data_IF_876241071642
#
_entry.id   IF_876241071642
#
_cell.length_a   1.000
_cell.length_b   1.000
_cell.length_c   1.000
_cell.angle_alpha   90.00
_cell.angle_beta   90.00
_cell.angle_gamma   90.00
#
_symmetry.space_group_name_H-M   'P 1'
#
loop_
_entity.id
_entity.type
_entity.pdbx_description
1 polymer ?
#
# COMPACT_ATOMS: atom_id res chain seq x y z
N UNK A 1 17.13 -10.89 5.66
CA UNK A 1 16.30 -10.07 4.45
C UNK A 1 17.08 -8.32 4.17
N UNK A 2 17.48 -8.50 2.81
CA UNK A 2 18.63 -6.90 2.59
C UNK A 2 17.35 -5.78 2.34
N UNK A 3 16.54 -5.41 3.51
CA UNK A 3 15.96 -3.80 3.51
C UNK A 3 16.73 -2.95 4.57
N UNK A 4 16.38 -1.63 4.17
CA UNK A 4 17.13 -0.62 4.83
C UNK A 4 16.17 -0.42 6.56
N UNK A 5 16.88 0.20 7.16
CA UNK A 5 16.26 0.75 8.27
C UNK A 5 14.95 0.91 8.72
N UNK A 6 14.36 2.03 7.56
CA UNK A 6 13.84 2.81 7.58
C UNK A 6 12.53 1.46 7.49
N UNK A 7 12.59 0.94 6.10
CA UNK A 7 12.15 -0.07 5.76
C UNK A 7 11.21 -1.25 6.86
N UNK A 8 12.17 -1.34 7.21
CA UNK A 8 12.09 -2.55 8.03
C UNK A 8 10.97 -2.10 9.06
N UNK A 9 11.06 -0.64 9.85
CA UNK A 9 10.40 -0.32 10.89
C UNK A 9 9.06 0.48 10.34
N UNK A 10 9.03 0.66 8.87
CA UNK A 10 7.45 0.56 8.48
C UNK A 10 7.37 -0.63 8.24
N UNK A 11 7.89 -1.83 7.86
CA UNK A 11 6.93 -3.04 7.79
C UNK A 11 6.66 -3.48 9.31
N UNK A 12 7.48 -3.55 10.12
CA UNK A 12 7.20 -3.99 11.44
C UNK A 12 5.70 -2.98 11.86
N UNK A 13 5.56 -1.69 11.84
CA UNK A 13 4.18 -1.02 12.28
C UNK A 13 3.20 -1.65 11.28
N UNK A 14 3.29 -2.21 9.83
CA UNK A 14 1.58 -1.91 9.62
C UNK A 14 1.67 -3.51 9.31
N UNK A 15 2.70 -4.28 9.75
CA UNK A 15 2.23 -5.99 9.88
C UNK A 15 0.95 -6.31 10.14
N UNK A 16 0.50 -6.16 11.76
CA UNK A 16 -0.89 -6.61 12.13
C UNK A 16 -2.03 -6.15 11.03
N UNK A 17 -1.70 -5.52 10.18
CA UNK A 17 -2.74 -4.43 9.40
C UNK A 17 -2.74 -4.67 7.85
N UNK A 18 -1.52 -5.88 7.36
CA UNK A 18 -1.67 -6.15 6.04
C UNK A 18 -1.13 -7.60 6.05
N UNK A 19 -2.21 -8.20 5.02
CA UNK A 19 -1.49 -9.82 4.40
C UNK A 19 -0.72 -9.61 3.75
N UNK A 20 -0.28 -8.45 3.42
CA UNK A 20 1.27 -8.45 2.37
C UNK A 20 2.29 -9.17 2.56
N UNK A 21 2.97 -9.70 2.22
CA UNK A 21 4.39 -9.80 2.25
C UNK A 21 5.86 -8.98 2.83
N UNK A 22 6.30 -9.05 3.75
CA UNK A 22 7.12 -8.20 3.80
C UNK A 22 7.85 -7.61 2.51
N UNK A 23 8.42 -8.78 1.95
CA UNK A 23 8.71 -8.24 0.29
C UNK A 23 8.20 -7.49 -1.16
N UNK A 24 7.10 -7.50 -1.14
CA UNK A 24 5.81 -6.53 -1.28
C UNK A 24 5.33 -5.78 -1.05
N UNK A 25 5.59 -5.71 0.45
CA UNK A 25 5.49 -4.07 1.30
C UNK A 25 7.08 -3.25 0.90
N UNK A 26 8.05 -3.90 1.16
CA UNK A 26 9.07 -3.23 0.58
C UNK A 26 8.61 -2.51 -1.02
N UNK A 27 8.71 -3.65 -1.85
CA UNK A 27 8.77 -2.98 -2.92
C UNK A 27 7.72 -1.79 -3.46
N UNK A 28 6.46 -1.71 -2.68
CA UNK A 28 5.84 -0.65 -2.35
C UNK A 28 6.16 0.42 -2.06
N UNK A 29 7.32 0.37 -0.89
CA UNK A 29 7.77 1.56 0.13
C UNK A 29 8.85 1.85 -0.84
N UNK A 30 9.46 1.20 -1.95
CA UNK A 30 10.67 1.81 -2.93
C UNK A 30 10.01 2.04 -3.98
N UNK A 31 8.84 1.71 -4.18
CA UNK A 31 7.97 2.41 -5.51
C UNK A 31 7.32 3.90 -5.37
N UNK A 32 7.03 4.09 -3.29
CA UNK A 32 6.65 5.37 -2.94
C UNK A 32 7.52 6.27 -2.99
N UNK A 33 8.96 5.98 -2.49
CA UNK A 33 9.82 6.83 -2.38
C UNK A 33 10.27 7.25 -3.86
N UNK A 34 10.67 6.52 -4.91
CA UNK A 34 10.73 6.42 -5.99
C UNK A 34 9.70 7.70 -6.43
N UNK A 35 8.27 7.56 -6.83
CA UNK A 35 7.24 8.95 -7.46
C UNK A 35 7.48 10.19 -6.23
N UNK A 36 8.00 10.30 -5.17
CA UNK A 36 7.58 11.64 -4.79
C UNK A 36 9.61 12.02 -4.77
N UNK A 37 10.57 10.76 -4.54
CA UNK A 37 12.17 11.76 -5.32
C UNK A 37 11.66 12.55 -6.70
N UNK A 38 11.56 11.58 -7.66
CA UNK A 38 11.04 11.83 -8.83
C UNK A 38 10.01 13.49 -9.25
N UNK A 39 9.29 13.28 -8.10
CA UNK A 39 8.54 14.65 -8.01
C UNK A 39 7.10 14.05 -9.52
N UNK A 40 6.88 12.43 -9.53
CA UNK A 40 5.88 11.82 -10.27
C UNK A 40 4.33 12.28 -10.44
N UNK A 41 3.94 12.89 -11.18
CA UNK A 41 2.35 13.72 -10.32
C UNK A 41 1.16 12.71 -10.50
N UNK A 42 0.56 13.20 -9.35
CA UNK A 42 -0.62 12.20 -9.04
C UNK A 42 -0.52 11.98 -7.86
N UNK A 43 -1.69 11.04 -7.43
CA UNK A 43 -2.21 10.46 -6.13
C UNK A 43 -1.94 9.03 -6.16
N UNK A 44 -2.42 8.07 -4.88
CA UNK A 44 -2.14 6.53 -4.99
C UNK A 44 -3.09 6.46 -4.58
N UNK A 45 -3.42 4.92 -4.97
CA UNK A 45 -4.72 4.66 -5.11
C UNK A 45 -4.77 2.73 -4.71
N UNK A 46 -5.28 2.23 -4.06
CA UNK A 46 -4.96 1.00 -3.18
C UNK A 46 -6.85 0.45 -3.48
N UNK A 47 -6.96 -0.73 -4.66
CA UNK A 47 -8.58 -1.52 -4.76
C UNK A 47 -8.29 -2.50 -4.18
N UNK A 48 -8.84 -2.55 -2.95
CA UNK A 48 -8.74 -3.73 -1.49
C UNK A 48 -7.60 -3.29 -0.70
N UNK A 49 -8.25 -2.91 0.47
CA UNK A 49 -7.44 -2.13 1.02
C UNK A 49 -7.25 -3.41 2.66
N UNK A 50 -8.08 -4.21 2.27
CA UNK A 50 -8.64 -4.76 4.08
C UNK A 50 -8.04 -4.05 5.41
N UNK A 51 -7.23 -4.10 5.99
CA UNK A 51 -7.56 -3.44 7.36
C UNK A 51 -5.99 -2.19 6.89
N UNK A 52 -5.60 -2.17 6.36
CA UNK A 52 -5.07 -0.88 5.30
C UNK A 52 -3.42 -0.67 5.59
N UNK A 53 -2.96 -2.11 5.50
CA UNK A 53 -1.64 -1.81 6.22
C UNK A 53 -0.99 -1.40 4.82
N UNK A 54 -1.22 -1.57 3.51
CA UNK A 54 -0.26 -1.25 2.68
C UNK A 54 -0.26 0.03 2.49
N UNK A 55 -1.21 0.75 2.44
CA UNK A 55 -1.89 2.22 2.37
C UNK A 55 -1.41 2.75 3.74
N UNK A 56 -1.65 2.51 4.77
CA UNK A 56 -0.56 3.00 5.73
C UNK A 56 1.36 2.87 5.59
N UNK A 57 1.69 1.74 4.78
CA UNK A 57 3.15 1.47 4.49
C UNK A 57 3.79 2.99 3.78
N UNK A 58 2.71 3.03 2.35
CA UNK A 58 2.81 4.59 1.61
C UNK A 58 2.68 5.59 2.30
N UNK A 59 1.68 5.75 2.99
CA UNK A 59 1.52 7.04 3.90
C UNK A 59 2.50 7.63 4.80
N UNK A 60 3.31 5.93 5.43
CA UNK A 60 4.61 6.20 5.93
C UNK A 60 5.89 7.05 5.96
N UNK A 61 5.92 6.11 4.21
CA UNK A 61 6.75 6.25 3.19
C UNK A 61 7.05 7.72 2.84
N UNK A 62 5.78 8.60 2.54
CA UNK A 62 5.56 9.99 2.03
C UNK A 62 5.68 10.43 3.14
N UNK A 63 5.29 10.33 4.15
CA UNK A 63 5.70 11.29 5.72
C UNK A 63 7.62 11.39 5.57
N UNK A 64 7.86 10.10 5.63
CA UNK A 64 9.42 9.77 6.17
C UNK A 64 10.28 10.88 4.67
N UNK A 65 9.67 11.07 3.70
CA UNK A 65 10.41 12.01 2.56
C UNK A 65 9.61 13.45 2.78
N UNK A 66 9.33 13.99 3.47
CA UNK A 66 8.13 15.04 3.45
C UNK A 66 7.29 15.35 2.76
N UNK A 67 6.84 14.40 1.52
CA UNK A 67 5.76 14.95 1.00
C UNK A 67 4.31 14.63 1.26
N UNK A 68 3.63 15.43 1.83
CA UNK A 68 2.03 15.79 1.57
C UNK A 68 0.90 16.18 1.50
N UNK A 69 1.01 16.43 -0.06
CA UNK A 69 -0.07 17.03 -0.47
C UNK A 69 -0.54 15.90 -1.49
N UNK A 70 0.33 14.09 -1.42
CA UNK A 70 -1.01 13.21 -2.57
C UNK A 70 -1.98 12.99 -1.53
N UNK A 71 -3.03 12.88 -2.25
CA UNK A 71 -3.93 12.40 -1.79
C UNK A 71 -4.25 10.44 -1.49
N UNK A 72 -4.22 10.17 -0.67
CA UNK A 72 -4.46 8.82 -0.65
C UNK A 72 -6.28 7.95 -0.84
N UNK A 73 -5.91 7.25 -2.03
CA UNK A 73 -7.27 6.93 -2.57
C UNK A 73 -7.47 5.18 -1.62
N UNK A 74 -7.92 5.04 -0.33
CA UNK A 74 -8.43 3.28 -0.24
C UNK A 74 -9.76 3.24 -0.34
N UNK A 75 -10.00 2.09 -1.65
CA UNK A 75 -11.14 1.72 -2.35
C UNK A 75 -11.41 0.46 -2.11
N UNK A 76 -12.71 0.20 -0.90
CA UNK A 76 -12.51 -1.22 -0.59
C UNK A 76 -13.96 -1.60 -0.36
N UNK A 77 -14.39 -2.69 -0.39
CA UNK A 77 -16.47 -2.69 -0.50
C UNK A 77 -16.22 -2.38 1.28
N UNK A 78 -15.30 -2.94 2.36
CA UNK A 78 -15.49 -2.67 3.73
C UNK A 78 -16.55 -3.60 4.03
N UNK A 79 -16.88 -4.27 3.30
CA UNK A 79 -18.19 -5.55 3.78
C UNK A 79 -17.47 -6.87 3.21
N UNK A 80 -15.98 -6.81 2.63
CA UNK A 80 -15.92 -8.33 2.26
C UNK A 80 -15.70 -8.54 0.91
N UNK A 81 -15.82 -9.84 0.88
CA UNK A 81 -15.83 -9.83 -0.83
C UNK A 81 -16.98 -10.19 -1.63
N UNK A 82 -17.70 -9.64 -2.51
CA UNK A 82 -18.99 -10.30 -3.23
C UNK A 82 -19.03 -11.65 -3.80
N UNK A 83 -20.05 -12.57 -3.14
CA UNK A 83 -20.03 -14.09 -3.85
C UNK A 83 -20.00 -13.65 -5.54
N UNK A 84 -19.70 -14.94 -6.35
CA UNK A 84 -19.38 -14.87 -7.52
C UNK A 84 -20.78 -15.23 -8.06
N UNK A 85 -21.34 -14.06 -9.51
CA UNK A 85 -22.15 -14.40 -9.84
C UNK A 85 -22.17 -15.43 -11.31
N UNK A 86 -23.18 -15.41 -12.01
CA UNK A 86 -23.20 -16.16 -13.76
C UNK A 86 -22.40 -15.68 -14.42
N UNK A 87 -21.77 -14.10 -14.68
CA UNK A 87 -21.33 -13.66 -15.53
C UNK A 87 -19.51 -14.11 -14.53
N UNK A 88 -19.56 -14.25 -13.58
CA UNK A 88 -18.14 -14.68 -12.99
C UNK A 88 -17.79 -16.04 -13.27
N UNK A 89 -18.74 -16.81 -13.67
CA UNK A 89 -18.24 -18.38 -14.12
C UNK A 89 -17.45 -18.22 -15.33
N UNK A 90 -16.43 -19.24 -15.37
CA UNK A 90 -15.46 -19.38 -16.52
C UNK A 90 -16.70 -20.11 -17.30
N UNK A 91 -16.38 -20.30 -18.83
CA UNK A 91 -17.45 -20.78 -19.61
C UNK A 91 -16.91 -21.66 -20.02
#
# INVERSE_FOLDING_TARGET
EDYDDEARDIIRAVKPYSMTSPERLNAFILATRYIARHNIPGDIVECGVWRGGSMQACARTLLSVGETERELYLFDTYEGMTEPTAEDLRR
#
